data_IF_439980208554
#
_entry.id   IF_439980208554
#
_cell.length_a   1.000
_cell.length_b   1.000
_cell.length_c   1.000
_cell.angle_alpha   90.00
_cell.angle_beta   90.00
_cell.angle_gamma   90.00
#
_symmetry.space_group_name_H-M   'P 1'
#
loop_
_entity.id
_entity.type
_entity.pdbx_description
1 polymer ?
#
# COMPACT_ATOMS: atom_id res chain seq x y z
N UNK A 1 -39.16 -50.43 41.38
CA UNK A 1 -39.46 -51.72 40.77
C UNK A 1 -38.61 -51.26 39.75
N UNK A 2 -37.72 -51.99 38.99
CA UNK A 2 -37.47 -52.68 38.04
C UNK A 2 -36.32 -51.95 36.68
N UNK A 3 -35.41 -51.81 36.74
CA UNK A 3 -34.37 -52.81 35.87
C UNK A 3 -35.07 -52.30 34.22
N UNK A 4 -33.48 -52.83 33.40
CA UNK A 4 -32.24 -53.31 33.09
C UNK A 4 -32.06 -52.54 32.15
N UNK A 5 -31.15 -52.62 31.82
CA UNK A 5 -29.94 -53.24 30.98
C UNK A 5 -30.01 -52.94 29.57
N UNK A 6 -28.58 -53.03 28.88
CA UNK A 6 -27.74 -53.09 27.56
C UNK A 6 -28.25 -52.91 26.36
N UNK A 7 -26.85 -51.95 25.84
CA UNK A 7 -25.62 -52.89 25.71
C UNK A 7 -25.10 -52.17 24.69
N UNK A 8 -23.63 -52.76 24.56
CA UNK A 8 -22.86 -52.08 23.72
C UNK A 8 -22.59 -51.92 21.84
N UNK A 9 -22.23 -50.76 21.49
CA UNK A 9 -21.45 -51.11 20.22
C UNK A 9 -20.34 -50.05 19.89
N UNK A 10 -19.36 -50.39 20.29
CA UNK A 10 -17.95 -49.50 19.65
C UNK A 10 -18.00 -49.55 18.24
N UNK A 11 -17.93 -48.36 17.54
CA UNK A 11 -17.84 -48.48 16.40
C UNK A 11 -16.65 -46.91 16.00
N UNK A 12 -15.32 -47.28 15.87
CA UNK A 12 -14.38 -46.12 15.39
C UNK A 12 -14.80 -45.63 14.00
N UNK A 13 -14.55 -44.66 13.72
CA UNK A 13 -14.66 -43.64 12.63
C UNK A 13 -13.82 -42.84 12.59
N UNK A 14 -12.48 -42.93 12.28
CA UNK A 14 -11.44 -42.20 12.27
C UNK A 14 -12.23 -41.14 11.06
N UNK A 15 -12.33 -39.88 11.45
CA UNK A 15 -12.47 -39.01 10.61
C UNK A 15 -11.17 -37.43 10.98
N UNK A 16 -10.23 -37.68 10.62
CA UNK A 16 -9.37 -36.16 10.62
C UNK A 16 -9.98 -35.26 10.34
N UNK A 17 -10.29 -34.25 10.99
CA UNK A 17 -10.87 -33.09 10.98
C UNK A 17 -9.64 -32.12 10.30
N UNK A 18 -9.32 -31.49 9.37
CA UNK A 18 -8.08 -30.80 8.88
C UNK A 18 -8.11 -29.46 10.19
N UNK A 19 -7.00 -29.29 10.97
CA UNK A 19 -6.27 -28.41 11.85
C UNK A 19 -7.05 -26.88 11.86
N UNK A 20 -8.20 -26.69 10.79
CA UNK A 20 -8.32 -25.00 10.93
C UNK A 20 -9.71 -25.17 11.13
N UNK A 21 -10.16 -26.26 11.91
CA UNK A 21 -11.63 -26.20 12.66
C UNK A 21 -11.41 -25.96 14.25
N UNK A 22 -10.51 -26.14 14.67
CA UNK A 22 -9.92 -26.19 16.17
C UNK A 22 -9.82 -25.00 16.51
N UNK A 23 -9.41 -24.12 16.06
CA UNK A 23 -8.91 -22.86 16.47
C UNK A 23 -10.44 -21.78 16.92
N UNK A 24 -11.30 -21.97 16.98
CA UNK A 24 -12.93 -21.19 16.86
C UNK A 24 -13.61 -21.45 18.33
N UNK A 25 -13.06 -22.69 18.99
CA UNK A 25 -14.29 -22.92 20.40
C UNK A 25 -13.58 -22.64 21.28
N UNK A 26 -12.62 -22.23 21.66
CA UNK A 26 -11.99 -21.64 22.80
C UNK A 26 -11.74 -20.51 23.20
N UNK A 27 -12.89 -19.53 23.13
CA UNK A 27 -13.14 -18.07 23.53
C UNK A 27 -14.54 -18.20 24.50
N UNK A 28 -14.56 -18.98 25.37
CA UNK A 28 -15.57 -18.42 26.53
C UNK A 28 -15.29 -18.93 27.60
N UNK A 29 -13.93 -18.99 28.04
CA UNK A 29 -13.95 -19.59 29.84
C UNK A 29 -12.87 -19.07 29.57
N UNK A 30 -12.69 -18.02 30.58
CA UNK A 30 -11.73 -16.97 31.37
C UNK A 30 -10.19 -17.54 32.09
N UNK A 31 -9.56 -18.49 31.31
CA UNK A 31 -8.39 -18.69 31.83
C UNK A 31 -7.16 -18.50 30.98
N UNK A 32 -5.95 -17.62 31.32
CA UNK A 32 -5.76 -17.21 30.94
C UNK A 32 -4.73 -18.21 30.02
N UNK A 33 -4.77 -17.86 28.43
CA UNK A 33 -4.21 -18.68 27.08
C UNK A 33 -2.88 -17.71 27.39
N UNK A 34 -1.72 -18.75 27.47
CA UNK A 34 -0.37 -18.49 27.27
C UNK A 34 -0.66 -18.51 25.72
N UNK A 35 -0.48 -17.45 25.35
CA UNK A 35 -0.19 -16.94 23.75
C UNK A 35 0.67 -18.15 23.02
N UNK A 36 0.48 -18.56 22.08
CA UNK A 36 1.33 -19.50 21.47
C UNK A 36 2.29 -18.43 20.54
N UNK A 37 3.47 -18.19 20.17
CA UNK A 37 4.18 -17.62 19.71
C UNK A 37 3.70 -17.59 18.29
N UNK A 38 4.15 -16.40 17.47
CA UNK A 38 3.54 -16.28 16.33
C UNK A 38 4.30 -15.54 14.96
N UNK A 39 4.33 -16.40 14.32
CA UNK A 39 4.63 -16.36 12.98
C UNK A 39 4.03 -15.03 11.74
N UNK A 40 4.81 -13.82 11.64
CA UNK A 40 4.44 -13.28 10.67
C UNK A 40 5.36 -13.14 9.07
N UNK A 41 4.40 -13.55 7.97
CA UNK A 41 5.17 -13.47 6.78
C UNK A 41 4.64 -11.87 6.21
N UNK A 42 5.50 -10.78 5.75
CA UNK A 42 5.25 -10.03 5.03
C UNK A 42 5.87 -9.99 3.83
N UNK A 43 5.39 -9.97 2.99
CA UNK A 43 6.10 -9.93 1.43
C UNK A 43 5.19 -8.95 0.52
N UNK A 44 5.95 -8.09 -0.45
CA UNK A 44 5.77 -6.96 -1.02
C UNK A 44 6.56 -6.21 -1.77
N UNK A 45 6.62 -5.60 -2.65
CA UNK A 45 7.09 -4.59 -3.08
C UNK A 45 7.32 -2.84 -2.47
N UNK A 46 6.11 -2.91 -1.65
CA UNK A 46 6.15 -1.59 -1.17
C UNK A 46 6.91 -1.54 0.42
N UNK A 47 8.14 -0.70 0.28
CA UNK A 47 8.81 -1.08 1.36
C UNK A 47 7.97 -0.03 2.42
N UNK A 48 7.17 0.71 2.40
CA UNK A 48 6.57 1.70 3.08
C UNK A 48 5.52 1.01 4.02
N UNK A 49 4.37 -0.03 3.27
CA UNK A 49 3.81 -0.58 4.18
C UNK A 49 4.47 -2.17 4.57
N UNK A 50 5.49 -2.67 4.34
CA UNK A 50 6.52 -3.65 5.18
C UNK A 50 6.80 -2.76 6.45
N UNK A 51 7.50 -1.73 6.27
CA UNK A 51 7.64 -0.50 7.66
C UNK A 51 7.08 -0.16 8.34
N UNK A 52 5.27 0.15 8.30
CA UNK A 52 4.00 0.36 8.84
C UNK A 52 3.72 -0.79 9.28
N UNK A 53 4.11 -1.95 8.84
CA UNK A 53 3.30 -3.63 9.87
C UNK A 53 4.18 -3.80 10.70
N UNK A 54 5.75 -3.59 10.19
CA UNK A 54 7.00 -3.78 11.70
C UNK A 54 6.28 -2.92 12.65
N UNK A 55 6.25 -1.86 12.97
CA UNK A 55 6.01 -0.76 13.85
C UNK A 55 4.83 -1.20 14.18
N UNK A 56 3.82 -1.40 14.16
CA UNK A 56 2.47 -2.17 14.36
C UNK A 56 2.43 -2.90 14.95
N UNK A 57 3.45 -4.21 14.13
CA UNK A 57 3.59 -5.45 14.87
C UNK A 57 4.52 -5.15 16.64
N UNK A 58 5.60 -3.89 16.07
CA UNK A 58 6.12 -3.47 17.63
C UNK A 58 5.08 -3.08 18.78
N UNK A 59 4.27 -2.37 18.46
CA UNK A 59 3.30 -1.69 18.58
C UNK A 59 2.27 -2.70 19.66
N UNK A 60 2.12 -3.45 18.89
CA UNK A 60 1.40 -4.42 19.66
C UNK A 60 1.75 -5.84 20.65
N UNK A 61 3.24 -5.72 20.53
CA UNK A 61 4.18 -6.49 21.68
C UNK A 61 4.67 -5.37 22.42
N UNK A 62 4.81 -4.89 23.27
CA UNK A 62 5.42 -3.54 23.65
C UNK A 62 6.19 -4.10 25.21
N UNK A 63 6.33 -5.21 25.37
CA UNK A 63 7.19 -6.35 26.43
C UNK A 63 7.70 -6.53 25.71
N UNK A 64 8.43 -7.17 24.22
CA UNK A 64 9.12 -7.83 24.29
C UNK A 64 10.42 -7.24 23.60
N UNK A 65 11.52 -8.23 24.13
CA UNK A 65 13.21 -7.31 23.39
C UNK A 65 12.80 -7.47 22.08
N UNK A 66 13.12 -6.77 21.22
CA UNK A 66 13.32 -6.62 19.60
C UNK A 66 14.57 -7.05 19.35
N UNK A 67 14.45 -7.98 18.78
CA UNK A 67 15.77 -8.54 17.64
C UNK A 67 15.92 -8.26 16.33
N UNK A 68 16.57 -7.38 15.47
CA UNK A 68 16.46 -6.91 14.04
C UNK A 68 17.70 -8.01 13.61
N UNK A 69 17.23 -8.91 12.70
CA UNK A 69 18.93 -9.54 12.10
C UNK A 69 18.06 -9.37 10.63
N UNK A 70 19.56 -8.68 9.57
CA UNK A 70 19.22 -8.76 7.92
C UNK A 70 19.56 -9.86 7.57
N UNK A 71 18.68 -10.77 6.83
CA UNK A 71 19.49 -12.01 6.73
C UNK A 71 20.51 -11.84 5.42
N UNK A 72 21.10 -10.51 4.93
CA UNK A 72 21.91 -10.50 3.85
C UNK A 72 23.07 -10.30 4.23
N UNK A 73 23.09 -10.39 5.69
CA UNK A 73 24.67 -9.49 6.72
C UNK A 73 25.38 -11.19 6.64
N UNK A 74 26.42 -10.92 6.53
CA UNK A 74 27.47 -11.93 6.67
C UNK A 74 26.94 -12.20 8.27
N UNK A 75 27.38 -13.84 8.50
CA UNK A 75 26.82 -14.57 9.90
C UNK A 75 25.43 -14.28 10.38
N UNK A 76 24.47 -13.80 9.32
CA UNK A 76 22.90 -13.95 9.58
C UNK A 76 22.14 -15.14 10.21
N UNK A 77 22.92 -16.19 9.69
CA UNK A 77 22.18 -17.72 9.51
C UNK A 77 22.47 -17.96 11.42
N UNK A 78 23.69 -17.51 11.74
CA UNK A 78 24.00 -18.06 13.10
C UNK A 78 23.50 -16.97 14.29
N UNK A 79 23.74 -15.40 14.05
CA UNK A 79 22.66 -14.87 14.64
C UNK A 79 20.98 -14.82 14.55
N UNK A 80 20.51 -15.39 13.78
CA UNK A 80 19.32 -15.68 13.38
C UNK A 80 18.66 -17.12 14.69
N UNK A 81 19.53 -18.12 14.10
CA UNK A 81 19.86 -19.16 15.38
C UNK A 81 19.89 -19.03 16.50
N UNK A 82 20.90 -18.06 16.92
CA UNK A 82 21.03 -17.54 18.21
C UNK A 82 19.74 -16.63 19.14
N UNK A 83 19.14 -16.10 17.92
CA UNK A 83 17.86 -15.52 18.34
C UNK A 83 16.79 -16.51 18.78
N UNK A 84 16.73 -17.18 17.60
CA UNK A 84 15.59 -18.40 17.94
C UNK A 84 16.24 -19.21 19.32
N UNK A 85 17.05 -19.68 19.58
CA UNK A 85 17.61 -20.69 20.31
C UNK A 85 17.81 -20.42 21.64
N UNK A 86 18.20 -18.78 22.16
CA UNK A 86 18.26 -18.30 23.35
C UNK A 86 16.74 -18.11 24.50
N UNK A 87 16.51 -19.44 25.33
CA UNK A 87 15.76 -19.03 26.24
C UNK A 87 16.10 -17.97 27.39
N UNK A 88 15.33 -16.98 27.34
CA UNK A 88 16.09 -15.77 28.52
C UNK A 88 14.96 -16.59 29.31
N UNK A 89 16.53 -16.77 30.45
CA UNK A 89 16.17 -16.74 32.21
C UNK A 89 15.18 -16.52 32.39
N UNK A 90 14.64 -15.18 32.15
CA UNK A 90 13.50 -13.78 32.96
C UNK A 90 11.86 -14.38 32.03
N UNK A 91 11.99 -15.32 31.23
CA UNK A 91 10.57 -15.67 30.55
C UNK A 91 10.23 -14.27 29.41
N UNK A 92 10.57 -13.30 29.00
CA UNK A 92 10.48 -12.21 28.28
C UNK A 92 10.43 -13.05 27.26
N UNK A 93 9.19 -13.00 26.13
CA UNK A 93 9.01 -13.08 24.91
C UNK A 93 9.84 -12.11 24.15
N UNK A 94 10.41 -12.74 23.03
CA UNK A 94 11.36 -11.64 21.99
C UNK A 94 10.29 -11.50 20.67
N UNK A 95 10.69 -10.68 20.26
CA UNK A 95 9.89 -9.83 18.96
C UNK A 95 11.21 -10.03 17.44
N UNK A 96 11.25 -11.16 16.88
CA UNK A 96 12.38 -10.97 15.76
C UNK A 96 11.95 -11.00 14.42
N UNK A 97 12.69 -9.39 14.12
CA UNK A 97 12.87 -9.46 12.91
C UNK A 97 13.48 -9.74 12.23
N UNK A 98 13.26 -10.73 11.09
CA UNK A 98 14.17 -11.14 10.03
C UNK A 98 13.76 -10.77 8.63
N UNK A 99 14.66 -9.71 8.74
CA UNK A 99 14.75 -9.22 7.16
C UNK A 99 15.56 -9.54 5.93
N UNK A 100 14.73 -9.36 4.62
CA UNK A 100 15.12 -9.72 3.77
C UNK A 100 15.28 -11.16 3.68
N UNK A 101 14.41 -11.74 3.56
CA UNK A 101 14.48 -13.49 3.84
C UNK A 101 13.96 -13.76 2.51
N UNK A 102 14.99 -13.18 1.98
CA UNK A 102 15.09 -13.70 0.29
C UNK A 102 15.27 -15.70 0.34
N UNK A 103 15.32 -16.39 0.99
CA UNK A 103 15.30 -17.95 0.64
C UNK A 103 13.51 -18.00 0.43
N UNK A 104 12.70 -17.00 1.06
CA UNK A 104 11.20 -17.28 0.64
C UNK A 104 10.99 -16.91 -0.68
N UNK A 105 12.33 -15.87 -1.63
CA UNK A 105 11.71 -16.42 -2.78
C UNK A 105 12.76 -17.41 -4.30
N UNK A 106 12.75 -17.48 -5.38
CA UNK A 106 12.75 -18.28 -6.03
C UNK A 106 14.72 -18.21 -6.15
N UNK A 107 15.07 -17.02 -6.32
CA UNK A 107 16.30 -16.97 -5.80
C UNK A 107 16.73 -16.24 -4.42
N UNK A 108 17.68 -17.10 -4.09
CA UNK A 108 17.87 -17.57 -2.46
C UNK A 108 18.86 -16.43 -2.33
N UNK A 109 19.50 -15.41 -1.93
CA UNK A 109 20.67 -14.41 -1.68
C UNK A 109 21.14 -14.13 -0.61
N UNK A 110 20.19 -14.80 0.78
CA UNK A 110 20.75 -14.67 1.98
C UNK A 110 21.41 -15.66 1.86
N UNK A 111 22.02 -15.82 3.48
CA UNK A 111 23.08 -17.10 3.83
C UNK A 111 22.30 -18.10 4.66
N UNK A 112 20.83 -17.54 5.22
CA UNK A 112 20.10 -18.00 5.76
C UNK A 112 19.06 -18.87 5.46
N UNK A 113 19.24 -20.57 5.43
CA UNK A 113 18.65 -21.39 5.27
C UNK A 113 17.24 -21.99 5.48
N UNK A 114 15.99 -21.99 4.70
CA UNK A 114 14.85 -22.02 5.22
C UNK A 114 14.43 -23.23 6.33
N UNK A 115 15.34 -24.24 6.67
CA UNK A 115 15.11 -25.05 7.49
C UNK A 115 15.38 -24.47 8.98
N UNK A 116 16.06 -23.38 8.69
CA UNK A 116 16.38 -22.70 10.37
C UNK A 116 15.35 -22.53 11.08
N UNK A 117 14.53 -21.75 10.53
CA UNK A 117 12.85 -21.52 10.71
C UNK A 117 11.88 -22.29 10.95
N UNK A 118 11.96 -23.38 9.91
CA UNK A 118 11.12 -24.56 9.85
C UNK A 118 10.96 -25.07 11.10
N UNK A 119 12.41 -25.40 11.51
CA UNK A 119 12.48 -26.27 12.78
C UNK A 119 11.95 -25.91 13.81
N UNK A 120 11.48 -24.10 13.91
CA UNK A 120 11.25 -23.72 15.25
C UNK A 120 10.31 -22.90 15.12
N UNK A 121 9.47 -23.63 14.15
CA UNK A 121 7.79 -23.35 14.34
C UNK A 121 6.50 -23.18 15.64
N UNK A 122 7.33 -23.77 16.23
CA UNK A 122 6.18 -23.96 17.44
C UNK A 122 7.06 -23.28 18.76
N UNK A 123 7.87 -22.03 18.78
CA UNK A 123 8.42 -21.13 19.38
C UNK A 123 7.35 -20.56 20.07
N UNK A 124 7.51 -19.74 21.43
CA UNK A 124 6.72 -18.83 21.93
C UNK A 124 6.96 -17.26 21.60
N UNK A 125 8.27 -17.19 21.29
CA UNK A 125 8.49 -15.82 20.39
C UNK A 125 7.43 -15.28 19.33
N UNK A 126 7.83 -14.30 18.90
CA UNK A 126 6.58 -13.72 17.67
C UNK A 126 7.93 -13.23 16.95
N UNK A 127 8.18 -14.07 15.62
CA UNK A 127 8.51 -13.76 14.97
C UNK A 127 8.27 -12.92 12.98
N UNK A 128 8.97 -12.33 12.66
CA UNK A 128 7.97 -11.22 11.58
C UNK A 128 9.23 -12.11 10.69
N UNK A 129 9.07 -12.33 9.48
CA UNK A 129 9.94 -12.82 8.63
C UNK A 129 9.18 -11.61 7.21
N UNK A 130 10.30 -10.93 6.70
CA UNK A 130 9.76 -9.81 5.52
C UNK A 130 10.57 -10.18 4.89
N UNK A 131 10.26 -9.74 3.16
CA UNK A 131 11.12 -9.93 2.15
C UNK A 131 10.35 -8.98 1.09
N UNK A 132 11.33 -8.22 -0.15
CA UNK A 132 10.84 -7.82 -1.27
C UNK A 132 10.75 -8.66 -2.04
N UNK A 133 9.52 -8.97 -2.50
CA UNK A 133 9.12 -10.00 -3.64
C UNK A 133 7.62 -10.15 -3.93
N UNK A 134 7.10 -9.72 -5.61
CA UNK A 134 5.76 -9.77 -5.67
C UNK A 134 5.03 -10.97 -5.79
N UNK A 135 5.79 -11.89 -5.42
CA UNK A 135 4.95 -13.41 -5.12
C UNK A 135 5.91 -14.49 -4.31
N UNK A 136 5.92 -15.24 -3.46
CA UNK A 136 6.79 -16.07 -2.96
C UNK A 136 6.80 -17.31 -3.76
N UNK A 137 8.32 -18.32 -3.56
CA UNK A 137 8.21 -19.25 -4.03
C UNK A 137 7.37 -20.67 -3.79
N UNK A 138 6.51 -20.86 -3.90
CA UNK A 138 5.48 -21.92 -3.45
C UNK A 138 5.76 -23.48 -3.65
N UNK A 139 6.62 -23.40 -4.79
CA UNK A 139 7.52 -24.75 -5.04
C UNK A 139 8.42 -25.32 -4.12
N UNK A 140 8.74 -24.40 -3.04
CA UNK A 140 10.00 -24.77 -2.16
C UNK A 140 8.70 -25.57 -0.85
N UNK A 141 9.19 -26.75 0.09
CA UNK A 141 8.36 -26.96 0.84
C UNK A 141 8.86 -26.37 2.02
N UNK A 142 9.59 -25.66 2.34
CA UNK A 142 9.96 -24.47 3.62
C UNK A 142 8.81 -23.44 3.35
N UNK A 143 8.66 -23.02 2.35
CA UNK A 143 7.92 -21.93 2.14
C UNK A 143 6.19 -22.02 2.30
N UNK A 144 6.12 -23.52 1.77
CA UNK A 144 4.43 -23.81 2.11
C UNK A 144 4.31 -24.55 3.34
N UNK A 145 5.43 -24.60 4.05
CA UNK A 145 5.41 -24.66 5.86
C UNK A 145 5.11 -23.62 6.82
N UNK A 146 5.51 -22.60 6.02
CA UNK A 146 5.49 -21.10 6.71
C UNK A 146 4.61 -20.67 6.05
N UNK A 147 3.91 -20.35 5.16
CA UNK A 147 2.82 -20.02 4.65
C UNK A 147 1.44 -21.01 5.68
N UNK A 148 1.43 -21.69 5.45
CA UNK A 148 0.55 -22.92 6.82
C UNK A 148 0.38 -22.26 8.02
N UNK A 149 1.85 -22.06 8.61
CA UNK A 149 2.16 -21.53 10.39
C UNK A 149 2.12 -20.08 10.49
N UNK A 150 2.43 -19.25 9.39
CA UNK A 150 2.21 -18.15 9.65
C UNK A 150 0.99 -17.27 9.22
N UNK A 151 0.94 -15.94 9.78
CA UNK A 151 -0.16 -15.04 9.38
C UNK A 151 0.65 -14.37 8.06
N UNK A 152 0.37 -14.42 6.70
CA UNK A 152 0.64 -14.12 5.73
C UNK A 152 0.13 -12.60 5.60
N UNK A 153 1.07 -11.51 5.20
CA UNK A 153 0.31 -10.27 5.35
C UNK A 153 1.15 -9.65 3.67
N UNK A 154 0.31 -9.68 2.39
CA UNK A 154 0.91 -9.14 1.52
C UNK A 154 0.74 -7.59 1.75
N UNK A 155 2.17 -6.94 1.32
CA UNK A 155 2.59 -5.72 1.20
C UNK A 155 3.01 -5.52 0.15
N UNK A 156 1.56 -5.56 -1.26
CA UNK A 156 2.19 -5.25 -2.46
C UNK A 156 1.46 -3.29 -2.57
N UNK A 157 2.15 -2.78 -3.54
CA UNK A 157 1.53 -1.59 -3.94
C UNK A 157 -0.37 -0.95 -3.99
N UNK A 158 -1.30 -0.38 -3.21
CA UNK A 158 -2.22 -0.16 -3.72
C UNK A 158 -2.69 -0.19 -4.68
N UNK A 159 -3.47 -0.84 -5.51
CA UNK A 159 -3.98 -0.29 -6.91
C UNK A 159 -5.15 -0.35 -6.64
N UNK A 160 -6.27 0.42 -7.77
CA UNK A 160 -7.58 0.54 -6.94
C UNK A 160 -8.54 0.05 -6.59
N UNK A 161 -8.54 -1.65 -6.34
CA UNK A 161 -9.49 -2.52 -6.17
C UNK A 161 -8.69 -2.68 -4.67
N UNK A 162 -7.08 -2.69 -4.89
CA UNK A 162 -6.64 -3.13 -3.19
C UNK A 162 -6.68 -2.32 -2.63
N UNK A 163 -6.53 -0.67 -2.87
CA UNK A 163 -7.01 0.74 -1.77
C UNK A 163 -8.84 0.64 -1.41
N UNK A 164 -9.59 -0.13 -2.09
CA UNK A 164 -10.88 0.17 -1.97
C UNK A 164 -11.01 -0.79 -0.61
N UNK A 165 -10.19 -1.91 -0.93
CA UNK A 165 -10.49 -2.76 0.14
C UNK A 165 -9.64 -2.67 1.43
N UNK A 166 -8.22 -2.04 1.55
CA UNK A 166 -7.96 -1.85 2.27
C UNK A 166 -9.09 -0.57 3.29
N UNK A 167 -9.50 0.76 2.33
CA UNK A 167 -9.83 1.93 3.20
C UNK A 167 -11.13 1.16 4.04
N UNK A 168 -11.65 -0.31 3.24
CA UNK A 168 -12.92 -0.71 4.21
C UNK A 168 -12.59 -1.33 5.09
N UNK A 169 -11.31 -1.71 5.41
CA UNK A 169 -10.54 -2.70 6.55
C UNK A 169 -10.47 -1.33 7.32
N UNK A 170 -9.78 -0.44 7.15
CA UNK A 170 -9.80 0.74 8.44
C UNK A 170 -10.60 1.58 8.75
N UNK A 171 -11.79 1.70 7.88
CA UNK A 171 -13.06 1.64 8.41
C UNK A 171 -13.50 1.47 8.81
N UNK A 172 -13.72 -0.19 8.78
CA UNK A 172 -13.88 -1.22 10.10
C UNK A 172 -13.37 -1.04 11.35
N UNK A 173 -11.85 -0.99 11.36
CA UNK A 173 -10.65 -1.57 12.72
C UNK A 173 -11.29 0.48 13.38
N UNK A 174 -11.58 1.36 12.60
CA UNK A 174 -11.93 2.85 12.91
C UNK A 174 -13.37 3.01 13.34
N UNK A 175 -14.23 2.34 13.33
CA UNK A 175 -15.56 2.30 13.45
C UNK A 175 -16.13 3.17 12.69
N UNK A 176 -15.94 4.07 11.38
CA UNK A 176 -16.46 4.57 10.42
C UNK A 176 -17.06 4.09 9.80
N UNK A 177 -18.31 4.98 9.54
CA UNK A 177 -19.43 4.76 8.28
C UNK A 177 -19.15 5.56 6.72
N UNK A 178 -19.04 5.73 6.11
CA UNK A 178 -18.79 6.84 4.74
C UNK A 178 -20.12 6.06 4.02
N UNK A 179 -21.35 7.26 3.20
CA UNK A 179 -21.98 6.35 2.63
C UNK A 179 -21.55 6.39 1.07
N UNK A 180 -21.71 5.60 0.13
CA UNK A 180 -21.04 5.01 -1.13
C UNK A 180 -20.83 6.52 -1.88
N UNK A 181 -21.09 7.34 -1.64
CA UNK A 181 -20.54 8.33 -2.81
C UNK A 181 -19.55 9.10 -2.09
N UNK A 182 -19.67 9.16 -0.56
CA UNK A 182 -17.98 9.40 0.47
C UNK A 182 -17.24 8.79 0.15
N UNK A 183 -17.29 7.91 0.45
CA UNK A 183 -16.06 6.42 0.00
C UNK A 183 -15.63 6.58 -1.39
N UNK A 184 -16.51 6.74 -2.34
CA UNK A 184 -16.00 6.92 -3.77
C UNK A 184 -15.22 8.11 -3.99
N UNK A 185 -15.45 8.89 -3.69
CA UNK A 185 -14.90 10.89 -3.78
C UNK A 185 -13.51 9.99 -2.84
N UNK A 186 -13.53 9.70 -1.37
CA UNK A 186 -12.26 9.46 -0.64
C UNK A 186 -11.05 8.52 -1.48
N UNK A 187 -11.93 7.61 -1.98
CA UNK A 187 -10.92 6.77 -2.97
C UNK A 187 -10.49 7.07 -4.24
N UNK A 188 -11.18 8.21 -4.31
CA UNK A 188 -10.34 8.89 -5.75
C UNK A 188 -9.05 10.16 -5.42
N UNK A 189 -9.59 10.53 -4.81
CA UNK A 189 -8.70 11.73 -4.17
C UNK A 189 -7.56 11.18 -2.86
N UNK A 190 -7.87 10.57 -1.86
CA UNK A 190 -7.14 10.67 -0.92
C UNK A 190 -5.56 9.71 -1.46
N UNK A 191 -5.27 9.49 -2.58
CA UNK A 191 -4.56 8.65 -3.04
C UNK A 191 -4.30 6.77 -3.02
N UNK A 192 -2.97 6.59 -2.79
CA UNK A 192 -3.14 4.98 -2.27
C UNK A 192 -1.51 4.84 -1.51
N UNK A 193 -1.07 6.34 -1.01
CA UNK A 193 0.03 5.71 0.15
C UNK A 193 -0.87 5.26 1.56
N UNK A 194 -0.74 4.30 2.32
CA UNK A 194 -1.01 3.37 3.07
C UNK A 194 -1.12 3.80 4.38
N UNK A 195 0.02 4.99 4.45
CA UNK A 195 0.27 5.72 5.84
C UNK A 195 -0.87 7.38 5.78
N UNK A 196 -0.60 7.77 4.19
CA UNK A 196 -1.72 8.84 4.36
C UNK A 196 -3.41 8.29 4.17
N UNK A 197 -3.70 7.13 3.85
CA UNK A 197 -5.18 6.51 3.82
C UNK A 197 -5.01 6.32 5.21
N UNK A 198 -4.29 5.72 6.32
CA UNK A 198 -4.73 5.63 7.43
C UNK A 198 -4.95 6.66 8.25
N UNK A 199 -3.96 7.80 8.07
CA UNK A 199 -4.11 9.43 8.82
C UNK A 199 -5.16 10.02 8.35
N UNK A 200 -5.81 9.75 7.30
CA UNK A 200 -6.88 10.19 6.93
C UNK A 200 -8.67 9.83 7.32
N UNK A 201 -8.14 8.51 7.60
CA UNK A 201 -9.77 7.40 8.18
C UNK A 201 -9.38 7.92 9.20
N UNK A 202 -8.18 8.00 10.25
CA UNK A 202 -8.55 8.42 11.67
C UNK A 202 -8.52 9.40 12.00
N UNK A 203 -8.58 10.84 10.94
CA UNK A 203 -9.19 12.02 11.34
C UNK A 203 -10.23 11.97 11.05
N UNK A 204 -10.95 11.72 9.76
CA UNK A 204 -12.31 11.43 9.45
C UNK A 204 -13.27 10.60 11.03
N UNK A 205 -12.74 9.95 11.25
CA UNK A 205 -13.02 8.67 12.72
C UNK A 205 -13.27 9.49 13.75
N UNK A 206 -12.48 10.70 14.34
CA UNK A 206 -12.24 11.41 14.92
C UNK A 206 -13.13 12.20 15.42
N UNK A 207 -13.51 13.20 13.97
CA UNK A 207 -14.69 14.07 13.55
C UNK A 207 -16.06 13.43 14.09
N UNK A 208 -16.18 12.98 13.21
CA UNK A 208 -17.05 12.15 13.27
C UNK A 208 -17.32 10.56 12.91
N UNK A 209 -18.41 9.88 13.48
CA UNK A 209 -18.42 8.36 12.50
C UNK A 209 -19.24 7.99 11.05
N UNK A 210 -19.97 9.21 11.15
CA UNK A 210 -20.94 8.63 10.12
C UNK A 210 -20.95 10.45 9.38
N UNK A 211 -19.41 11.07 9.00
CA UNK A 211 -19.05 12.48 8.00
C UNK A 211 -20.05 12.20 6.58
N UNK A 212 -20.51 13.08 6.73
CA UNK A 212 -21.26 14.07 5.57
C UNK A 212 -20.14 13.77 4.26
N UNK A 213 -20.74 13.86 2.98
CA UNK A 213 -19.73 14.27 1.87
C UNK A 213 -19.06 15.70 1.49
N UNK A 214 -19.64 16.60 2.19
CA UNK A 214 -19.10 17.44 2.42
C UNK A 214 -17.87 17.90 3.79
N UNK A 215 -18.29 17.15 5.10
CA UNK A 215 -16.96 16.73 6.03
C UNK A 215 -16.41 16.28 5.49
N UNK A 216 -16.44 15.05 4.45
CA UNK A 216 -15.35 14.72 4.04
C UNK A 216 -14.45 15.07 2.64
N UNK A 217 -14.87 15.69 2.04
CA UNK A 217 -14.29 16.52 1.28
C UNK A 217 -13.39 17.78 2.16
N UNK A 218 -14.54 18.18 3.13
CA UNK A 218 -13.13 19.54 3.40
C UNK A 218 -12.11 18.86 4.11
N UNK A 219 -12.13 17.71 4.90
CA UNK A 219 -11.23 17.46 5.98
C UNK A 219 -10.16 16.60 5.02
N UNK A 220 -10.62 15.65 3.85
CA UNK A 220 -9.64 15.03 3.23
C UNK A 220 -8.39 15.84 2.85
N UNK A 221 -7.61 15.43 2.96
CA UNK A 221 -5.72 16.40 2.61
C UNK A 221 -6.08 15.41 1.18
N UNK A 222 -6.39 16.13 0.17
CA UNK A 222 -6.48 15.68 -1.83
C UNK A 222 -4.75 15.50 -1.85
N UNK A 223 -4.57 14.24 -2.37
CA UNK A 223 -3.07 14.15 -2.39
C UNK A 223 -3.15 15.24 -3.94
N UNK A 224 -1.35 15.87 -3.90
CA UNK A 224 -1.31 16.80 -5.02
C UNK A 224 -1.34 16.39 -6.32
N UNK A 225 -0.79 14.90 -6.49
CA UNK A 225 -0.75 14.20 -7.60
C UNK A 225 -2.42 14.20 -7.96
N UNK A 226 -3.87 13.68 -7.25
CA UNK A 226 -5.31 14.22 -7.48
C UNK A 226 -5.48 15.12 -7.79
N UNK A 227 -4.70 16.07 -7.66
CA UNK A 227 -5.22 17.74 -7.80
C UNK A 227 -3.87 18.18 -9.20
N UNK A 228 -3.21 17.67 -9.50
CA UNK A 228 -2.64 17.61 -10.70
C UNK A 228 -3.40 17.19 -12.10
N UNK A 229 -4.20 16.08 -11.41
CA UNK A 229 -5.02 15.32 -12.76
C UNK A 229 -6.15 15.72 -13.02
N UNK A 230 -6.74 16.39 -11.98
CA UNK A 230 -7.69 17.59 -11.86
C UNK A 230 -7.41 19.32 -12.68
N UNK A 231 -6.36 19.40 -12.87
CA UNK A 231 -5.21 20.49 -13.74
C UNK A 231 -5.79 19.62 -15.50
N UNK A 232 -4.95 19.03 -15.32
CA UNK A 232 -4.40 17.52 -16.29
C UNK A 232 -5.92 17.76 -17.28
N UNK A 233 -6.99 17.63 -16.62
CA UNK A 233 -8.49 17.10 -17.17
C UNK A 233 -8.79 18.44 -17.58
N UNK A 234 -8.80 19.60 -17.05
CA UNK A 234 -9.19 20.96 -16.94
C UNK A 234 -8.83 21.71 -18.68
N UNK A 235 -6.77 21.41 -18.37
CA UNK A 235 -6.16 21.59 -19.63
C UNK A 235 -6.99 21.31 -21.02
N UNK A 236 -7.11 19.62 -20.76
CA UNK A 236 -7.45 19.42 -22.11
C UNK A 236 -8.84 19.61 -22.53
N UNK A 237 -9.68 19.71 -21.74
CA UNK A 237 -11.36 20.05 -21.71
C UNK A 237 -11.29 21.65 -22.22
N UNK A 238 -10.05 22.36 -22.23
CA UNK A 238 -9.84 23.90 -22.36
C UNK A 238 -10.32 24.68 -21.44
N UNK A 239 -10.66 24.19 -20.00
CA UNK A 239 -11.82 24.97 -19.32
C UNK A 239 -10.86 25.44 -18.51
N UNK A 240 -10.46 26.79 -18.77
CA UNK A 240 -9.58 27.83 -18.03
C UNK A 240 -10.36 28.30 -16.56
N UNK A 241 -11.62 28.54 -16.14
CA UNK A 241 -12.14 28.86 -15.17
C UNK A 241 -11.41 27.32 -14.02
N UNK A 242 -11.98 26.10 -14.33
CA UNK A 242 -11.32 25.03 -13.84
C UNK A 242 -10.14 24.82 -13.43
N UNK A 243 -9.24 24.60 -14.73
CA UNK A 243 -7.78 25.14 -14.46
C UNK A 243 -7.31 25.84 -13.25
N UNK A 244 -7.69 27.22 -13.34
CA UNK A 244 -7.19 28.68 -12.49
C UNK A 244 -8.05 28.30 -10.77
N UNK A 245 -8.88 27.57 -10.72
CA UNK A 245 -9.65 27.32 -9.52
C UNK A 245 -8.52 25.97 -8.74
N UNK A 246 -8.08 24.95 -9.88
CA UNK A 246 -7.26 24.14 -8.92
C UNK A 246 -5.68 24.73 -9.09
N UNK A 247 -5.52 25.20 -9.51
CA UNK A 247 -4.16 26.32 -9.45
C UNK A 247 -4.22 27.04 -8.52
N UNK A 248 -5.48 26.88 -7.76
CA UNK A 248 -5.69 28.28 -6.52
C UNK A 248 -5.69 27.41 -5.32
N UNK A 249 -6.40 26.07 -5.18
CA UNK A 249 -5.98 25.08 -4.38
C UNK A 249 -4.38 24.75 -4.18
N UNK A 250 -3.47 24.69 -5.36
CA UNK A 250 -2.40 24.65 -5.36
C UNK A 250 -1.62 25.98 -4.19
N UNK A 251 -2.35 27.42 -4.54
CA UNK A 251 -1.74 28.25 -4.12
C UNK A 251 -1.99 28.02 -2.32
N UNK A 252 -3.03 27.96 -2.00
CA UNK A 252 -3.61 28.04 -0.55
C UNK A 252 -2.93 26.92 -0.10
N UNK A 253 -2.12 26.02 -0.60
CA UNK A 253 -1.48 25.00 0.03
C UNK A 253 0.16 25.21 0.31
N UNK A 254 0.76 26.74 0.18
CA UNK A 254 1.82 27.82 -0.29
C UNK A 254 2.62 26.75 -1.40
N UNK A 255 2.29 26.26 -2.62
CA UNK A 255 2.70 25.67 -3.47
C UNK A 255 3.64 27.03 -4.25
N UNK A 256 4.66 27.20 -4.74
CA UNK A 256 5.09 28.20 -5.75
C UNK A 256 4.91 27.78 -6.32
N UNK A 257 4.69 29.24 -7.54
CA UNK A 257 3.56 29.00 -9.17
C UNK A 257 4.56 28.04 -9.91
N UNK A 258 5.65 28.20 -9.68
CA UNK A 258 7.01 27.52 -11.02
C UNK A 258 6.65 25.90 -10.46
N UNK A 259 6.59 25.74 -9.21
CA UNK A 259 6.29 24.61 -8.92
C UNK A 259 5.03 23.61 -9.42
N UNK A 260 3.55 24.46 -9.34
CA UNK A 260 2.49 23.62 -9.80
C UNK A 260 2.85 23.89 -11.62
N UNK A 261 3.45 24.76 -12.00
CA UNK A 261 3.87 24.25 -13.29
C UNK A 261 4.60 23.61 -13.98
N UNK A 262 5.65 23.16 -13.21
CA UNK A 262 6.54 22.25 -13.64
C UNK A 262 5.62 20.78 -13.11
N UNK A 263 5.22 20.99 -12.33
CA UNK A 263 4.24 19.31 -11.83
C UNK A 263 3.56 19.08 -13.32
N UNK A 264 2.34 20.38 -13.57
CA UNK A 264 1.42 20.50 -14.74
C UNK A 264 2.26 19.62 -16.11
N UNK A 265 3.38 20.35 -16.35
CA UNK A 265 4.21 19.52 -17.31
C UNK A 265 4.82 18.54 -17.29
N UNK A 266 5.14 18.11 -15.76
CA UNK A 266 5.58 16.56 -15.91
C UNK A 266 4.80 15.92 -16.02
N UNK A 267 3.20 16.05 -15.75
CA UNK A 267 2.44 15.14 -15.97
C UNK A 267 2.19 15.23 -17.14
N UNK A 268 1.95 15.98 -18.01
CA UNK A 268 2.00 15.98 -19.97
C UNK A 268 2.77 15.23 -20.00
N UNK A 269 4.11 15.31 -19.80
CA UNK A 269 4.98 14.68 -20.51
C UNK A 269 4.98 13.02 -19.95
N UNK A 270 4.30 12.63 -19.00
CA UNK A 270 4.04 11.12 -18.67
C UNK A 270 3.40 10.77 -19.46
N UNK A 271 1.82 11.42 -19.71
CA UNK A 271 0.93 11.23 -20.99
C UNK A 271 1.65 11.19 -22.41
N UNK A 272 2.57 12.14 -22.19
CA UNK A 272 3.10 11.50 -24.16
C UNK A 272 4.26 10.49 -23.85
N UNK A 273 4.42 10.15 -22.93
CA UNK A 273 5.50 9.19 -23.50
C UNK A 273 4.59 7.46 -23.16
N UNK A 274 3.52 7.81 -22.39
CA UNK A 274 2.27 6.74 -22.32
C UNK A 274 1.65 6.59 -23.34
N UNK A 275 1.57 7.91 -24.34
CA UNK A 275 1.11 7.90 -25.89
C UNK A 275 2.17 7.14 -26.59
N UNK A 276 3.33 7.45 -26.96
CA UNK A 276 3.69 7.07 -27.60
C UNK A 276 4.68 5.72 -27.60
N UNK A 277 4.61 4.87 -26.29
CA UNK A 277 4.36 3.81 -26.06
C UNK A 277 3.15 3.01 -26.59
N UNK A 278 1.87 3.16 -26.33
CA UNK A 278 0.86 2.72 -26.51
C UNK A 278 0.94 3.02 -28.49
N UNK A 279 1.17 3.66 -28.79
CA UNK A 279 1.11 3.99 -30.55
C UNK A 279 2.23 2.76 -30.64
N UNK A 280 3.27 2.57 -30.31
CA UNK A 280 4.35 1.18 -30.56
C UNK A 280 3.84 0.19 -30.11
N UNK A 281 2.73 -0.13 -29.27
CA UNK A 281 1.65 -1.36 -30.01
C UNK A 281 2.18 -1.71 -27.85
N UNK A 282 3.20 -1.28 -27.17
CA UNK A 282 3.07 -1.97 -25.83
C UNK A 282 2.17 -1.95 -24.76
N UNK A 283 1.67 -3.06 -24.35
CA UNK A 283 1.29 -3.03 -23.74
C UNK A 283 1.09 -2.58 -21.80
N UNK A 284 0.03 -2.94 -20.87
CA UNK A 284 0.22 -1.58 -19.60
C UNK A 284 1.40 -2.08 -18.53
N UNK A 285 2.13 -3.38 -18.73
CA UNK A 285 3.04 -3.84 -17.85
C UNK A 285 4.49 -3.30 -18.29
N UNK A 286 4.35 -3.28 -19.91
CA UNK A 286 5.77 -3.03 -20.50
C UNK A 286 5.70 -1.79 -20.24
N UNK A 287 4.79 -1.04 -20.54
CA UNK A 287 5.28 0.67 -20.26
C UNK A 287 5.13 0.89 -18.60
N UNK A 288 4.72 0.39 -17.73
CA UNK A 288 4.84 0.40 -16.31
C UNK A 288 6.38 0.35 -16.17
N UNK A 289 6.97 -0.68 -16.52
CA UNK A 289 8.41 -0.93 -16.87
C UNK A 289 9.47 -0.06 -17.50
N UNK A 290 8.82 0.46 -18.72
CA UNK A 290 9.69 1.06 -19.02
C UNK A 290 9.96 2.28 -18.71
N UNK A 291 8.72 3.14 -18.00
CA UNK A 291 8.57 4.01 -17.54
C UNK A 291 8.94 4.18 -16.19
N UNK A 292 9.25 3.36 -15.09
CA UNK A 292 9.76 2.68 -13.76
C UNK A 292 8.09 3.59 -13.41
N UNK A 293 7.06 3.18 -13.56
CA UNK A 293 5.53 3.91 -13.29
C UNK A 293 5.10 2.71 -12.51
N UNK A 294 4.24 2.80 -11.32
CA UNK A 294 3.62 2.17 -10.89
C UNK A 294 2.41 2.34 -11.64
N UNK A 295 1.75 0.60 -11.98
CA UNK A 295 0.73 -0.07 -13.06
C UNK A 295 -0.66 0.75 -12.72
N UNK A 296 -0.82 1.38 -11.63
CA UNK A 296 -2.15 1.84 -11.16
C UNK A 296 -2.34 2.99 -12.06
N UNK A 297 -1.07 3.96 -11.86
CA UNK A 297 -0.44 5.29 -12.83
C UNK A 297 -0.80 4.86 -13.86
N UNK A 298 0.08 4.01 -14.41
CA UNK A 298 0.03 4.07 -15.82
C UNK A 298 -1.11 3.05 -16.55
N UNK A 299 -2.40 2.78 -16.13
CA UNK A 299 -3.57 2.57 -16.05
C UNK A 299 -4.34 3.58 -16.44
N UNK A 300 -4.50 4.55 -15.55
CA UNK A 300 -4.77 6.08 -15.69
C UNK A 300 -4.81 6.94 -16.41
N UNK A 301 -3.12 7.06 -16.64
CA UNK A 301 -2.55 7.56 -17.89
C UNK A 301 -2.72 6.83 -19.13
N UNK A 302 -2.81 5.77 -19.46
CA UNK A 302 -3.05 5.07 -20.65
C UNK A 302 -4.87 5.56 -21.14
N UNK A 303 -6.00 5.71 -19.94
CA UNK A 303 -7.01 6.33 -20.16
C UNK A 303 -7.40 7.33 -20.78
N UNK A 304 -6.57 8.17 -20.10
CA UNK A 304 -6.38 9.66 -20.40
C UNK A 304 -5.39 10.14 -21.52
N UNK A 305 -4.43 9.19 -22.07
CA UNK A 305 -3.57 9.49 -23.47
C UNK A 305 -4.60 8.92 -24.89
N UNK A 306 -5.00 7.91 -24.85
CA UNK A 306 -6.00 7.54 -25.47
C UNK A 306 -7.18 9.09 -26.55
N UNK A 307 -7.40 9.74 -25.13
CA UNK A 307 -8.24 11.24 -25.56
C UNK A 307 -7.45 11.76 -26.76
N UNK A 308 -6.05 12.03 -26.61
CA UNK A 308 -5.56 12.72 -27.52
C UNK A 308 -4.03 12.29 -28.04
N UNK A 309 -4.19 12.70 -29.34
CA UNK A 309 -2.59 12.22 -30.15
C UNK A 309 -1.32 12.93 -29.56
N UNK A 310 -0.10 12.24 -29.85
CA UNK A 310 0.97 12.77 -29.82
C UNK A 310 1.54 14.59 -29.88
N UNK A 311 0.66 14.87 -30.58
CA UNK A 311 0.90 16.58 -31.51
C UNK A 311 1.20 17.30 -30.84
N UNK A 312 -0.72 16.98 -30.12
CA UNK A 312 -1.28 17.90 -29.06
C UNK A 312 -0.83 17.99 -27.97
N UNK A 313 -0.29 16.71 -27.33
CA UNK A 313 0.49 16.48 -25.81
C UNK A 313 2.19 16.99 -26.01
N UNK A 314 2.34 17.13 -27.26
CA UNK A 314 3.85 18.07 -27.67
C UNK A 314 3.89 19.40 -27.72
N UNK A 315 2.27 19.80 -28.17
CA UNK A 315 2.23 21.47 -28.51
C UNK A 315 1.93 22.13 -27.01
N UNK A 316 1.18 21.32 -26.36
CA UNK A 316 1.19 21.76 -24.55
C UNK A 316 2.35 21.57 -23.73
N UNK A 317 3.11 20.76 -24.09
CA UNK A 317 4.53 20.90 -23.29
C UNK A 317 5.33 22.13 -23.51
N UNK A 318 5.07 22.54 -25.16
CA UNK A 318 6.02 23.62 -26.06
C UNK A 318 5.34 24.90 -24.71
N UNK A 319 3.82 24.82 -25.02
CA UNK A 319 3.15 26.32 -24.03
C UNK A 319 3.44 26.41 -22.90
N UNK A 320 3.55 24.96 -21.99
CA UNK A 320 4.39 24.96 -20.77
C UNK A 320 5.97 25.29 -20.22
N UNK A 321 6.79 24.62 -21.63
CA UNK A 321 8.02 24.95 -21.51
C UNK A 321 8.16 26.79 -21.67
N UNK A 322 7.58 27.44 -22.61
CA UNK A 322 7.19 28.91 -22.67
C UNK A 322 7.15 29.77 -21.30
N UNK A 323 5.73 29.14 -20.66
CA UNK A 323 5.40 29.80 -19.46
C UNK A 323 6.36 29.58 -18.27
N UNK A 324 7.23 28.80 -18.19
CA UNK A 324 8.05 27.72 -17.36
C UNK A 324 9.53 29.11 -17.56
N UNK A 325 9.95 29.18 -18.83
CA UNK A 325 10.96 29.98 -19.50
C UNK A 325 10.61 31.65 -18.75
N UNK A 326 9.09 31.95 -19.19
CA UNK A 326 9.25 33.44 -18.47
C UNK A 326 8.84 33.83 -17.56
N UNK A 327 8.64 32.84 -16.45
CA UNK A 327 8.60 32.83 -15.12
C UNK A 327 10.10 33.20 -14.72
N UNK A 328 10.58 31.88 -15.05
CA UNK A 328 12.40 31.50 -14.56
C UNK A 328 13.22 33.09 -15.22
N UNK A 329 13.10 33.51 -16.37
CA UNK A 329 13.51 34.62 -16.83
C UNK A 329 12.88 36.51 -16.29
N UNK A 330 12.28 35.96 -15.16
CA UNK A 330 11.58 37.22 -14.79
C UNK A 330 11.00 38.06 -16.02
N UNK A 331 10.35 37.25 -17.33
CA UNK A 331 9.57 37.74 -18.22
C UNK A 331 7.99 38.01 -17.96
N UNK A 332 7.86 36.88 -17.24
CA UNK A 332 6.48 36.88 -16.55
C UNK A 332 6.26 36.82 -15.21
N UNK A 333 5.13 37.69 -14.22
CA UNK A 333 4.92 37.50 -13.10
C UNK A 333 4.40 36.07 -12.83
N UNK A 334 5.12 35.51 -12.20
CA UNK A 334 4.32 34.04 -11.38
C UNK A 334 3.54 33.28 -11.52
N UNK A 335 2.49 34.67 -10.99
CA UNK A 335 1.16 34.28 -10.64
C UNK A 335 -0.05 34.48 -11.74
N UNK A 336 0.56 35.87 -12.22
CA UNK A 336 -0.40 36.53 -13.28
C UNK A 336 0.13 36.11 -14.77
N UNK A 337 0.94 35.03 -14.75
CA UNK A 337 1.95 34.40 -16.08
C UNK A 337 0.73 32.75 -16.26
N UNK A 338 0.49 32.43 -15.46
CA UNK A 338 -0.32 31.49 -14.82
C UNK A 338 -1.51 31.32 -15.19
N UNK A 339 -2.31 32.72 -14.66
CA UNK A 339 -3.44 33.48 -15.09
C UNK A 339 -4.42 33.54 -16.10
N UNK A 340 -3.03 33.93 -16.86
CA UNK A 340 -3.21 34.66 -18.22
C UNK A 340 -3.11 33.68 -19.49
N UNK A 341 -2.28 32.37 -18.81
CA UNK A 341 -2.27 31.30 -19.76
C UNK A 341 -3.44 30.33 -19.53
N UNK A 342 -4.10 30.88 -18.10
CA UNK A 342 -5.38 30.25 -18.29
C UNK A 342 -6.67 31.07 -19.37
N UNK A 343 -6.33 32.01 -19.15
CA UNK A 343 -7.23 33.25 -19.90
C UNK A 343 -6.99 32.82 -21.77
N UNK A 344 -5.97 32.72 -22.01
CA UNK A 344 -5.98 32.02 -23.63
C UNK A 344 -6.37 31.22 -23.65
N UNK A 345 -5.82 30.40 -22.97
CA UNK A 345 -6.92 28.82 -23.02
C UNK A 345 -8.15 28.85 -23.37
N UNK A 346 -9.41 29.66 -22.72
CA UNK A 346 -10.34 30.08 -23.06
C UNK A 346 -10.42 30.93 -24.20
N UNK A 347 -10.13 31.82 -24.60
CA UNK A 347 -9.71 32.09 -26.29
C UNK A 347 -9.98 31.33 -27.02
N UNK A 348 -8.86 30.33 -26.97
CA UNK A 348 -9.22 29.22 -27.86
C UNK A 348 -9.97 28.66 -28.41
N UNK A 349 -10.86 28.60 -27.69
CA UNK A 349 -12.49 27.55 -27.16
C UNK A 349 -13.62 28.25 -28.71
#
# INVERSE_FOLDING_TARGET
>A
MNTLLSGHSCRTVSHLQPASAVRRQVLQSGTLCYNQGMIYLLYGTDESRIRQKKRQLKEKYPETDSVVVDCLQPGAAARLEQALDTADLFASRKLIFADNATFLCAKNTSQVQPEAVTKRLETDDVLVLSVKTEKLDKRKKAVKMLEQAAQVIPCLPLDGPAQKAYVQELMKEKQLELDPDSFNWFCSHAGCDPVILESEIEKLSVFDRHPSLEDVKALTTVEPVSNVFIMTDALFDKNGLRLLAAYRNFRDQNMEPLAVVMLLAGQIRFLFQVRVLMDQGKGKQEIAKTLSAHPYRTQIAMGNARRFDSLRLMDLLEQMAHLEQGMKKGQLDKDQGFEMFCLDLMQES
#
